data_IF_929921597925
#
_entry.id   IF_929921597925
#
_cell.length_a   1.000
_cell.length_b   1.000
_cell.length_c   1.000
_cell.angle_alpha   90.00
_cell.angle_beta   90.00
_cell.angle_gamma   90.00
#
_symmetry.space_group_name_H-M   'P 1'
#
loop_
_entity.id
_entity.type
_entity.pdbx_description
1 polymer ?
#
# COMPACT_ATOMS: atom_id res chain seq x y z
N UNK A 1 -23.93 -0.52 32.98
CA UNK A 1 -23.03 0.29 33.07
C UNK A 1 -21.79 0.44 32.86
N UNK A 2 -20.92 -0.40 33.01
CA UNK A 2 -19.36 -0.64 33.02
C UNK A 2 -18.93 -1.05 31.31
N UNK A 3 -19.60 -1.97 31.50
CA UNK A 3 -19.59 -2.40 29.85
C UNK A 3 -19.65 -0.89 28.83
N UNK A 4 -20.51 -0.33 28.74
CA UNK A 4 -20.71 0.70 28.21
C UNK A 4 -19.80 1.75 28.12
N UNK A 5 -19.16 2.76 29.18
CA UNK A 5 -17.63 3.27 29.52
C UNK A 5 -16.61 2.24 28.97
N UNK A 6 -16.19 0.99 29.13
CA UNK A 6 -15.36 0.26 28.32
C UNK A 6 -15.55 0.52 26.83
N UNK A 7 -16.35 0.55 26.55
CA UNK A 7 -16.50 0.27 24.95
C UNK A 7 -15.98 1.97 24.27
N UNK A 8 -16.37 2.86 25.32
CA UNK A 8 -16.65 4.29 25.02
C UNK A 8 -15.11 4.83 25.09
N UNK A 9 -14.44 4.15 25.81
CA UNK A 9 -12.73 3.89 26.29
C UNK A 9 -12.19 3.88 25.28
N UNK A 10 -12.31 2.57 25.02
CA UNK A 10 -11.92 1.50 23.38
C UNK A 10 -11.63 2.75 22.22
N UNK A 11 -13.23 3.16 22.13
CA UNK A 11 -13.21 4.25 21.28
C UNK A 11 -12.74 5.30 20.95
N UNK A 12 -12.65 5.97 22.09
CA UNK A 12 -11.83 7.55 22.31
C UNK A 12 -10.12 7.08 21.65
N UNK A 13 -9.45 5.69 22.52
CA UNK A 13 -8.25 5.38 22.45
C UNK A 13 -7.94 5.35 20.85
N UNK A 14 -8.85 5.02 19.90
CA UNK A 14 -8.76 4.23 18.57
C UNK A 14 -8.34 5.93 17.80
N UNK A 15 -9.27 6.82 18.22
CA UNK A 15 -9.64 7.98 17.45
C UNK A 15 -7.94 8.96 17.28
N UNK A 16 -6.86 8.62 18.83
CA UNK A 16 -5.98 9.15 19.01
C UNK A 16 -4.82 8.91 18.23
N UNK A 17 -4.96 8.00 17.67
CA UNK A 17 -3.49 6.85 16.56
C UNK A 17 -3.88 7.71 15.47
N UNK A 18 -5.43 8.07 14.81
CA UNK A 18 -5.20 9.15 13.33
C UNK A 18 -4.25 9.53 12.94
N UNK A 19 -3.97 10.19 14.42
CA UNK A 19 -2.81 11.64 13.75
C UNK A 19 -2.15 11.66 13.38
N UNK A 20 -1.22 9.99 12.74
CA UNK A 20 0.18 10.27 13.10
C UNK A 20 0.84 9.89 11.14
N UNK A 21 -0.20 9.86 10.44
CA UNK A 21 0.26 9.36 9.05
C UNK A 21 0.12 10.49 8.10
N UNK A 22 0.39 11.74 8.86
CA UNK A 22 0.53 13.11 8.00
C UNK A 22 1.91 13.87 7.60
N UNK A 23 3.02 12.82 8.25
CA UNK A 23 4.48 13.83 8.02
C UNK A 23 4.78 13.32 7.00
N UNK A 24 5.13 12.56 6.11
CA UNK A 24 5.61 12.71 4.76
C UNK A 24 5.45 13.54 3.81
N UNK A 25 4.19 14.01 3.63
CA UNK A 25 3.57 15.27 2.89
C UNK A 25 4.03 16.25 3.52
N UNK A 26 4.69 17.05 4.99
CA UNK A 26 4.90 17.97 5.25
C UNK A 26 6.07 18.18 4.98
N UNK A 27 7.20 17.63 4.32
CA UNK A 27 8.68 17.59 4.06
C UNK A 27 8.68 18.07 2.70
N UNK A 28 8.64 17.14 1.46
CA UNK A 28 8.01 17.49 0.59
C UNK A 28 7.72 18.93 0.73
N UNK A 29 6.57 19.72 0.82
CA UNK A 29 6.05 20.63 0.48
C UNK A 29 6.35 21.61 0.82
N UNK A 30 6.91 21.62 2.31
CA UNK A 30 7.94 22.65 2.71
C UNK A 30 9.17 22.84 2.11
N UNK A 31 10.22 21.73 1.39
CA UNK A 31 10.90 21.74 0.91
C UNK A 31 11.03 22.43 -0.51
N UNK A 32 9.72 22.28 -1.01
CA UNK A 32 8.78 23.04 -2.34
C UNK A 32 8.57 24.77 -2.33
N UNK A 33 8.08 25.22 -0.53
CA UNK A 33 8.22 26.16 -0.72
C UNK A 33 9.20 27.07 -0.31
N UNK A 34 10.64 26.41 -0.15
CA UNK A 34 11.90 27.03 0.12
C UNK A 34 12.38 27.27 -1.42
N UNK A 35 12.04 26.16 -2.10
CA UNK A 35 12.77 26.22 -3.80
C UNK A 35 12.26 27.43 -4.42
N UNK A 36 10.42 27.39 -4.42
CA UNK A 36 9.36 28.26 -4.45
C UNK A 36 10.60 30.47 -4.12
N UNK A 37 10.40 29.60 -3.15
CA UNK A 37 11.00 31.33 -2.04
C UNK A 37 12.29 31.80 -3.00
N UNK A 38 13.17 30.70 -3.03
CA UNK A 38 14.70 31.12 -3.73
C UNK A 38 14.06 31.71 -5.23
N UNK A 39 13.80 30.64 -5.65
CA UNK A 39 13.10 31.26 -7.65
C UNK A 39 12.67 32.73 -7.34
N UNK A 40 11.69 32.98 -6.68
CA UNK A 40 11.37 34.62 -6.08
C UNK A 40 12.14 35.37 -5.83
N UNK A 41 13.17 35.01 -5.05
CA UNK A 41 14.46 36.29 -4.37
C UNK A 41 15.64 36.15 -6.14
N UNK A 42 15.71 34.73 -7.18
CA UNK A 42 16.31 35.18 -8.03
C UNK A 42 15.49 35.84 -9.10
N UNK A 43 14.49 35.81 -9.26
CA UNK A 43 13.43 36.93 -10.09
C UNK A 43 13.85 38.25 -9.89
N UNK A 44 13.44 38.71 -8.52
CA UNK A 44 14.14 40.03 -7.99
C UNK A 44 15.21 40.61 -8.26
N UNK A 45 16.44 39.59 -8.02
CA UNK A 45 17.82 39.93 -8.34
C UNK A 45 18.03 40.27 -9.88
N UNK A 46 17.43 39.42 -10.79
CA UNK A 46 17.81 39.51 -12.08
C UNK A 46 16.60 41.04 -12.66
N UNK A 47 15.49 41.65 -12.30
CA UNK A 47 14.75 42.50 -12.19
C UNK A 47 15.81 43.54 -11.75
N UNK A 48 16.78 43.77 -10.71
CA UNK A 48 17.67 44.47 -10.46
C UNK A 48 19.28 44.52 -10.96
N UNK A 49 19.06 43.06 -11.54
CA UNK A 49 20.70 43.27 -12.55
C UNK A 49 19.97 43.95 -13.65
N UNK A 50 18.91 43.83 -14.64
CA UNK A 50 18.41 44.05 -16.04
C UNK A 50 18.24 45.94 -15.91
N UNK A 51 17.77 46.16 -14.17
CA UNK A 51 17.56 47.92 -14.40
C UNK A 51 19.26 48.02 -14.02
N UNK A 52 20.54 47.74 -13.50
CA UNK A 52 21.70 48.30 -13.83
C UNK A 52 22.25 47.78 -15.16
N UNK A 53 22.02 47.36 -16.03
CA UNK A 53 22.15 47.25 -17.18
C UNK A 53 22.26 48.74 -17.78
N UNK A 54 21.00 49.28 -17.57
CA UNK A 54 20.56 50.31 -18.19
C UNK A 54 21.06 51.39 -17.48
N UNK A 55 21.49 51.44 -16.66
CA UNK A 55 22.19 52.54 -15.69
C UNK A 55 23.48 53.12 -16.27
N UNK A 56 23.53 54.71 -16.67
CA UNK A 56 24.68 55.11 -17.20
C UNK A 56 24.63 56.01 -16.60
N UNK A 57 25.92 56.42 -15.62
CA UNK A 57 26.33 57.38 -14.65
C UNK A 57 26.85 58.38 -15.18
N UNK A 58 27.63 58.19 -16.11
CA UNK A 58 28.81 58.51 -16.71
C UNK A 58 28.78 60.06 -17.53
N UNK A 59 29.27 61.13 -17.53
CA UNK A 59 29.29 62.24 -18.06
C UNK A 59 28.60 62.78 -19.54
N UNK A 60 29.03 61.45 -20.44
CA UNK A 60 28.16 61.52 -21.86
C UNK A 60 27.25 59.92 -21.88
N UNK A 61 26.51 59.94 -21.08
CA UNK A 61 25.71 58.77 -21.19
C UNK A 61 26.47 56.74 -21.81
N UNK A 62 27.59 57.26 -20.78
CA UNK A 62 28.44 56.15 -20.89
C UNK A 62 28.56 55.44 -19.27
N UNK A 63 28.61 53.56 -19.52
CA UNK A 63 28.45 53.13 -18.15
C UNK A 63 29.96 53.74 -17.27
N UNK A 64 29.81 53.98 -16.42
CA UNK A 64 30.70 53.92 -15.99
C UNK A 64 31.70 52.83 -14.89
N UNK A 65 32.77 52.67 -14.66
CA UNK A 65 33.60 51.30 -14.01
C UNK A 65 32.60 50.54 -12.77
N UNK A 66 31.95 51.94 -11.67
CA UNK A 66 31.22 51.95 -10.69
C UNK A 66 29.93 51.11 -11.02
N UNK A 67 29.29 51.55 -12.26
CA UNK A 67 27.88 50.86 -12.82
C UNK A 67 28.39 49.31 -13.10
N UNK A 68 29.54 49.09 -13.93
CA UNK A 68 30.13 47.66 -14.60
C UNK A 68 29.96 47.16 -12.69
N UNK A 69 30.78 47.50 -12.28
CA UNK A 69 30.87 46.98 -10.64
C UNK A 69 29.99 46.42 -9.95
N UNK A 70 28.77 47.05 -9.67
CA UNK A 70 27.31 47.16 -9.28
C UNK A 70 26.57 45.72 -10.12
N UNK A 71 26.51 46.53 -11.38
CA UNK A 71 26.17 45.39 -12.10
C UNK A 71 26.38 43.76 -12.09
N UNK A 72 27.66 43.51 -12.12
CA UNK A 72 28.78 41.89 -11.71
C UNK A 72 28.37 41.96 -10.43
N UNK A 73 28.49 42.46 -9.56
CA UNK A 73 27.90 42.13 -8.17
C UNK A 73 26.63 41.45 -8.07
N UNK A 74 25.68 41.79 -8.60
CA UNK A 74 24.15 41.44 -8.70
C UNK A 74 24.40 40.06 -9.44
N UNK A 75 24.90 39.86 -10.88
CA UNK A 75 24.92 38.48 -11.50
C UNK A 75 26.14 37.69 -10.51
N UNK A 76 26.79 38.36 -9.76
CA UNK A 76 27.46 37.50 -8.44
C UNK A 76 26.48 36.79 -7.69
N UNK A 77 25.64 37.31 -7.35
CA UNK A 77 24.58 36.81 -6.47
C UNK A 77 23.57 36.40 -6.59
N UNK A 78 23.31 36.56 -8.28
CA UNK A 78 22.48 35.51 -8.56
C UNK A 78 23.07 34.15 -8.98
N UNK A 79 24.45 33.91 -9.27
CA UNK A 79 24.78 32.95 -9.71
C UNK A 79 24.92 31.86 -7.88
N UNK A 80 25.28 32.83 -7.03
CA UNK A 80 24.90 32.35 -5.65
C UNK A 80 23.94 31.78 -5.18
N UNK A 81 22.73 32.31 -5.53
CA UNK A 81 21.16 31.97 -5.33
C UNK A 81 21.03 30.89 -6.31
N UNK A 82 21.49 30.86 -7.22
CA UNK A 82 21.61 29.51 -8.82
C UNK A 82 22.28 28.35 -8.01
N UNK A 83 22.83 28.41 -7.72
CA UNK A 83 23.40 27.43 -6.48
C UNK A 83 22.96 27.13 -5.41
N UNK A 84 22.48 27.61 -4.87
CA UNK A 84 21.21 27.27 -3.77
C UNK A 84 19.77 26.84 -4.74
N UNK A 85 19.45 27.79 -5.49
CA UNK A 85 18.42 26.51 -6.14
C UNK A 85 18.57 25.14 -6.51
N UNK A 86 19.79 24.96 -7.11
CA UNK A 86 20.34 23.32 -7.82
C UNK A 86 20.21 22.62 -6.15
N UNK A 87 20.82 23.01 -5.52
CA UNK A 87 21.14 22.47 -4.03
C UNK A 87 19.32 21.85 -3.51
N UNK A 88 18.61 22.73 -3.04
CA UNK A 88 17.36 22.88 -2.99
C UNK A 88 16.40 22.13 -3.84
N UNK A 89 16.44 21.90 -5.37
CA UNK A 89 16.03 20.85 -6.23
C UNK A 89 16.48 19.74 -6.17
N UNK A 90 17.84 19.34 -5.98
CA UNK A 90 18.29 18.05 -5.77
C UNK A 90 17.55 17.19 -4.56
N UNK A 91 17.24 18.05 -3.68
CA UNK A 91 16.97 17.44 -2.44
C UNK A 91 15.40 17.25 -2.46
N UNK A 92 14.78 17.88 -3.17
CA UNK A 92 13.11 17.86 -3.59
C UNK A 92 12.95 16.67 -4.57
N UNK A 93 13.67 16.58 -5.40
CA UNK A 93 14.27 15.39 -6.21
C UNK A 93 13.89 14.08 -5.86
N UNK A 94 15.47 13.86 -4.91
CA UNK A 94 15.40 12.33 -4.30
C UNK A 94 14.36 12.31 -2.85
N UNK A 95 13.51 13.62 -2.65
CA UNK A 95 12.01 13.15 -1.81
C UNK A 95 10.91 12.30 -2.61
N UNK A 96 10.91 12.70 -4.16
CA UNK A 96 10.29 12.47 -5.02
C UNK A 96 10.29 10.98 -5.69
N UNK A 97 12.18 10.70 -5.09
CA UNK A 97 12.51 9.60 -5.69
C UNK A 97 12.05 8.69 -5.06
N UNK A 98 12.33 8.56 -3.49
CA UNK A 98 12.06 8.09 -2.30
C UNK A 98 10.59 7.43 -2.21
N UNK A 99 9.67 8.62 -2.21
CA UNK A 99 8.18 8.15 -2.35
C UNK A 99 7.65 7.08 -4.06
N UNK A 100 8.54 7.55 -4.97
CA UNK A 100 8.12 6.59 -6.35
C UNK A 100 8.74 5.48 -5.84
N UNK A 101 9.85 5.16 -5.09
CA UNK A 101 10.43 3.76 -4.42
C UNK A 101 9.63 2.79 -3.42
N UNK A 102 9.24 3.42 -2.85
CA UNK A 102 8.22 3.35 -1.50
C UNK A 102 6.19 2.72 -2.59
N UNK A 103 6.10 3.52 -3.43
CA UNK A 103 4.96 3.38 -3.97
C UNK A 103 5.32 1.50 -4.64
N UNK A 104 6.37 1.95 -5.37
CA UNK A 104 6.47 0.74 -6.33
C UNK A 104 6.53 -0.45 -5.39
N UNK A 105 7.52 -0.19 -4.01
CA UNK A 105 7.71 -1.97 -3.33
C UNK A 105 6.43 -1.93 -2.50
N UNK A 106 5.34 -1.04 -2.30
CA UNK A 106 4.20 -1.55 -1.87
C UNK A 106 3.42 -2.30 -3.03
N UNK A 107 3.30 -1.53 -3.97
CA UNK A 107 2.65 -2.78 -5.42
C UNK A 107 3.16 -4.53 -5.34
N UNK A 108 4.77 -4.13 -5.33
CA UNK A 108 5.48 -5.63 -5.62
C UNK A 108 4.68 -6.47 -4.35
N UNK A 109 5.21 -5.99 -3.26
CA UNK A 109 4.70 -6.35 -2.01
C UNK A 109 2.84 -6.91 -2.03
N UNK A 110 2.39 -6.08 -2.79
CA UNK A 110 0.82 -6.49 -2.69
C UNK A 110 0.84 -7.78 -3.50
N UNK A 111 1.58 -7.27 -4.59
CA UNK A 111 1.10 -8.49 -5.85
C UNK A 111 1.84 -10.14 -5.27
N UNK A 112 3.26 -10.16 -4.53
CA UNK A 112 3.23 -11.13 -3.56
C UNK A 112 1.80 -12.16 -3.13
N UNK A 113 1.34 -10.83 -1.89
CA UNK A 113 0.63 -11.37 -1.29
C UNK A 113 -0.49 -11.91 -1.91
N UNK A 114 -1.24 -11.21 -2.81
CA UNK A 114 -2.57 -11.72 -4.15
C UNK A 114 -1.94 -12.86 -4.57
N UNK A 115 -0.65 -13.57 -4.82
CA UNK A 115 -0.39 -13.97 -5.71
C UNK A 115 -0.03 -15.54 -4.77
N UNK A 116 0.49 -15.20 -3.37
CA UNK A 116 0.67 -15.81 -1.86
C UNK A 116 -1.26 -16.62 -1.83
N UNK A 117 -1.95 -15.24 -1.70
CA UNK A 117 -3.56 -15.68 -1.39
C UNK A 117 -4.38 -16.87 -2.31
N UNK A 118 -3.68 -16.66 -3.22
CA UNK A 118 -3.97 -17.16 -5.15
C UNK A 118 -3.75 -18.96 -4.67
N UNK A 119 -2.72 -18.92 -3.97
CA UNK A 119 -2.21 -20.45 -4.06
C UNK A 119 -2.52 -20.74 -3.00
N UNK A 120 -2.59 -20.37 -2.09
CA UNK A 120 -3.82 -20.55 -0.62
C UNK A 120 -5.31 -21.22 -0.88
N UNK A 121 -5.69 -20.28 -1.83
CA UNK A 121 -7.29 -20.28 -1.90
C UNK A 121 -7.55 -21.89 -3.03
N UNK A 122 -6.32 -22.15 -4.30
CA UNK A 122 -6.22 -23.07 -4.72
C UNK A 122 -5.69 -24.59 -4.18
N UNK A 123 -4.93 -24.13 -3.07
CA UNK A 123 -5.11 -25.35 -2.18
C UNK A 123 -6.20 -25.65 -1.60
N UNK A 124 -6.55 -24.79 -0.54
CA UNK A 124 -8.04 -25.10 -0.40
C UNK A 124 -9.33 -25.19 -1.04
N UNK A 125 -8.82 -24.95 -2.16
CA UNK A 125 -10.35 -25.48 -3.29
C UNK A 125 -9.79 -26.95 -3.49
N UNK A 126 -8.94 -27.39 -4.15
CA UNK A 126 -8.50 -28.41 -4.48
C UNK A 126 -8.45 -30.02 -3.24
N UNK A 127 -8.09 -29.49 -1.54
CA UNK A 127 -7.80 -29.85 -0.31
C UNK A 127 -10.11 -30.42 -0.78
N UNK A 128 -11.10 -29.30 -1.07
CA UNK A 128 -12.41 -29.56 -0.98
C UNK A 128 -12.79 -30.42 -2.05
N UNK A 129 -11.75 -30.41 -2.80
CA UNK A 129 -12.38 -31.51 -3.91
C UNK A 129 -12.14 -32.83 -3.73
N UNK A 130 -10.82 -33.33 -3.22
CA UNK A 130 -10.64 -34.79 -2.47
C UNK A 130 -11.61 -34.81 -1.64
N UNK A 131 -11.85 -34.27 -0.37
CA UNK A 131 -12.92 -34.30 0.52
C UNK A 131 -14.21 -34.61 0.24
N UNK A 132 -14.82 -33.91 -1.05
CA UNK A 132 -15.77 -34.13 -1.48
C UNK A 132 -16.11 -35.56 -1.94
N UNK A 133 -14.86 -36.06 -2.84
CA UNK A 133 -14.77 -37.31 -3.39
C UNK A 133 -14.82 -38.35 -2.37
N UNK A 134 -14.36 -38.00 -1.32
CA UNK A 134 -13.62 -39.28 -0.17
C UNK A 134 -15.18 -39.26 0.37
N UNK A 135 -16.05 -38.46 0.47
CA UNK A 135 -16.92 -38.59 1.43
C UNK A 135 -18.14 -39.10 0.41
N UNK A 136 -18.29 -39.12 -0.89
CA UNK A 136 -18.98 -39.34 -1.61
C UNK A 136 -18.53 -41.26 -1.49
N UNK A 137 -17.22 -41.31 -1.76
CA UNK A 137 -16.82 -42.91 -1.41
C UNK A 137 -17.22 -43.50 -0.53
N UNK A 138 -16.91 -42.78 0.91
CA UNK A 138 -17.43 -43.30 1.95
C UNK A 138 -18.82 -43.55 2.07
N UNK A 139 -19.64 -42.52 1.41
CA UNK A 139 -20.97 -43.09 1.44
C UNK A 139 -21.67 -44.15 0.68
N UNK A 140 -20.86 -44.12 -0.69
CA UNK A 140 -21.31 -45.71 -1.67
C UNK A 140 -20.72 -47.06 -0.70
N UNK A 141 -19.88 -46.93 -0.16
CA UNK A 141 -19.50 -48.20 0.83
C UNK A 141 -20.12 -48.32 2.12
N UNK A 142 -20.87 -47.02 2.44
CA UNK A 142 -21.46 -47.40 3.52
C UNK A 142 -23.18 -47.91 3.04
N UNK A 143 -23.60 -47.22 2.10
CA UNK A 143 -24.79 -47.82 1.19
C UNK A 143 -24.76 -49.17 1.12
N UNK A 144 -23.56 -49.53 0.46
CA UNK A 144 -23.55 -51.22 0.16
C UNK A 144 -23.20 -51.82 1.16
N UNK A 145 -22.61 -51.57 2.20
CA UNK A 145 -22.47 -52.17 3.57
C UNK A 145 -24.26 -52.37 4.22
N UNK A 146 -24.53 -51.22 4.13
CA UNK A 146 -26.07 -51.05 4.45
C UNK A 146 -27.57 -52.07 4.13
N UNK A 147 -26.87 -52.43 2.54
CA UNK A 147 -27.24 -53.35 1.47
C UNK A 147 -27.33 -54.60 2.25
N UNK A 148 -25.88 -54.85 2.39
CA UNK A 148 -25.54 -56.49 2.94
C UNK A 148 -26.02 -56.82 4.04
N UNK A 149 -26.11 -55.94 4.99
CA UNK A 149 -26.88 -56.27 6.56
C UNK A 149 -28.28 -56.37 6.07
N UNK A 150 -28.97 -55.69 5.47
CA UNK A 150 -30.50 -55.47 5.39
C UNK A 150 -30.66 -56.83 4.83
N UNK A 151 -29.62 -57.36 3.84
CA UNK A 151 -29.80 -58.95 3.17
C UNK A 151 -29.71 -60.06 4.41
N UNK A 152 -28.52 -60.04 4.93
CA UNK A 152 -28.21 -60.85 6.25
C UNK A 152 -29.13 -61.31 6.97
N UNK A 153 -30.01 -59.72 7.41
CA UNK A 153 -30.88 -60.05 8.89
C UNK A 153 -32.01 -60.53 8.05
N UNK A 154 -32.83 -60.32 6.26
CA UNK A 154 -33.85 -60.65 6.07
C UNK A 154 -33.58 -62.04 5.94
N UNK A 155 -32.29 -62.68 5.72
CA UNK A 155 -31.75 -64.12 5.16
C UNK A 155 -32.27 -65.02 6.47
N UNK A 156 -31.57 -64.81 7.86
CA UNK A 156 -31.85 -65.00 8.74
C UNK A 156 -33.22 -64.76 9.69
N UNK A 157 -33.74 -64.25 8.97
CA UNK A 157 -35.66 -64.08 9.44
C UNK A 157 -36.41 -65.64 8.92
N UNK A 158 -35.61 -65.18 7.80
CA UNK A 158 -36.50 -66.44 6.80
C UNK A 158 -36.42 -67.92 7.36
N UNK A 159 -34.72 -67.75 7.67
CA UNK A 159 -34.46 -69.42 8.25
C UNK A 159 -34.58 -69.32 9.74
N UNK A 160 -34.74 -68.29 10.88
CA UNK A 160 -35.77 -68.50 11.61
C UNK A 160 -37.52 -69.07 11.49
N UNK A 161 -37.97 -68.63 10.97
CA UNK A 161 -39.17 -68.73 10.43
C UNK A 161 -39.48 -70.08 9.94
N UNK A 162 -38.79 -70.40 8.99
CA UNK A 162 -38.55 -72.07 8.50
C UNK A 162 -38.32 -72.88 9.43
N UNK A 163 -37.03 -72.86 10.51
CA UNK A 163 -36.64 -73.91 11.90
C UNK A 163 -37.81 -73.94 12.58
N UNK A 164 -38.83 -72.53 13.12
CA UNK A 164 -40.01 -72.25 13.84
C UNK A 164 -41.25 -73.62 13.47
N UNK A 165 -41.68 -73.23 11.75
CA UNK A 165 -41.99 -74.01 11.39
C UNK A 165 -41.95 -75.55 11.27
N UNK A 166 -40.69 -76.32 11.54
CA UNK A 166 -40.63 -77.43 11.84
C UNK A 166 -40.33 -77.68 12.78
N UNK A 167 -40.06 -77.47 13.70
CA UNK A 167 -40.49 -77.41 15.31
C UNK A 167 -41.65 -77.68 15.49
N UNK A 168 -42.79 -76.77 15.44
CA UNK A 168 -44.24 -76.80 15.61
C UNK A 168 -44.77 -78.31 14.65
N UNK A 169 -44.40 -79.01 13.79
CA UNK A 169 -44.94 -79.77 13.07
C UNK A 169 -43.94 -80.77 13.38
N UNK A 170 -42.98 -80.56 14.43
CA UNK A 170 -42.75 -82.22 15.06
C UNK A 170 -44.06 -82.58 16.17
#
# INVERSE_FOLDING_TARGET
MIKNVLFIIFFFSTSLQAATFQTDTSAYQTQRLKVNALLKERSAKFGQYDQSLDSKTGIFGFQTKGDIKNSNEILRQIVLNDNNVFKELKILMDYKDEEVKRVKNEANSTNDRIENYKASIKKLQDQHVQLKNDYAAANKEKQITNYIVMFLTLTLFVACYLFYKKLKKA
#
